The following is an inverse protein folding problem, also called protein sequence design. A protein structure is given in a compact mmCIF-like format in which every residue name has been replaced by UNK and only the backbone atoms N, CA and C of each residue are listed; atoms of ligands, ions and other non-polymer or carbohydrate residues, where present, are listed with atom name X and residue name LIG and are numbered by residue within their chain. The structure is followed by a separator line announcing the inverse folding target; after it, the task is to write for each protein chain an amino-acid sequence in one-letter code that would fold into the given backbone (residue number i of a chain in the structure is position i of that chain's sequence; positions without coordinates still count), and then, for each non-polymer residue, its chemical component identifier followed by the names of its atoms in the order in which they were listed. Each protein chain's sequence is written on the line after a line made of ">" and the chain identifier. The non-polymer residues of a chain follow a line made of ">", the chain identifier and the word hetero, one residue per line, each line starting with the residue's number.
data_IF_304951402799
#
_entry.id   IF_304951402799
#
_cell.length_a   1.000
_cell.length_b   1.000
_cell.length_c   1.000
_cell.angle_alpha   90.00
_cell.angle_beta   90.00
_cell.angle_gamma   90.00
#
_symmetry.space_group_name_H-M   'P 1'
#
loop_
_entity.id
_entity.type
_entity.pdbx_description
1 polymer ?
#
# COMPACT_ATOMS: atom_id res chain seq x y z
N UNK A 1 4.78 4.34 3.47
CA UNK A 1 4.80 5.27 2.64
C UNK A 1 5.98 4.93 1.54
N UNK A 2 5.29 5.10 -0.14
CA UNK A 2 6.59 4.50 -1.14
C UNK A 2 7.13 6.15 -1.65
N UNK A 3 8.41 6.07 -1.66
CA UNK A 3 9.06 7.83 -2.09
C UNK A 3 8.54 8.24 -3.79
N UNK A 4 8.25 9.00 -4.30
CA UNK A 4 7.98 9.58 -5.30
C UNK A 4 8.93 10.13 -6.33
N UNK A 5 9.80 10.65 -5.43
CA UNK A 5 10.88 11.37 -5.73
C UNK A 5 12.26 10.92 -4.78
N UNK A 6 13.48 11.50 -4.90
CA UNK A 6 14.62 11.64 -3.72
C UNK A 6 14.70 12.85 -3.01
N UNK A 7 14.49 12.65 -1.63
CA UNK A 7 14.31 13.66 -0.59
C UNK A 7 15.58 14.42 -0.86
N UNK A 8 16.01 14.03 -1.36
CA UNK A 8 17.76 14.88 -1.44
C UNK A 8 17.69 15.82 -2.11
N UNK A 9 16.80 15.97 -3.35
CA UNK A 9 16.93 16.45 -4.15
C UNK A 9 15.60 17.74 -4.41
N UNK A 10 14.74 17.17 -3.89
CA UNK A 10 13.13 17.76 -3.94
C UNK A 10 13.37 19.06 -2.87
N UNK A 11 13.20 20.19 -3.96
CA UNK A 11 13.05 21.38 -3.46
C UNK A 11 11.43 22.03 -3.27
N UNK A 12 10.61 22.13 -2.31
CA UNK A 12 9.37 23.25 -2.30
C UNK A 12 9.45 24.59 -2.77
N UNK A 13 10.38 24.33 -2.99
CA UNK A 13 10.28 26.12 -3.97
C UNK A 13 10.07 26.25 -5.35
N UNK A 14 10.59 25.12 -6.05
CA UNK A 14 10.67 24.48 -7.09
C UNK A 14 9.70 23.95 -7.56
N UNK A 15 8.96 22.92 -6.74
CA UNK A 15 7.70 21.95 -7.07
C UNK A 15 6.57 22.78 -7.29
N UNK A 16 6.36 22.44 -8.66
CA UNK A 16 5.05 22.86 -8.97
C UNK A 16 3.70 22.92 -8.21
N UNK A 17 3.08 23.57 -8.70
CA UNK A 17 1.63 23.96 -7.57
C UNK A 17 0.86 22.98 -7.98
N UNK A 18 0.72 21.82 -8.75
CA UNK A 18 -0.14 20.66 -8.76
C UNK A 18 0.28 19.56 -7.99
N UNK A 19 1.65 19.78 -8.13
CA UNK A 19 2.23 18.87 -7.02
C UNK A 19 2.12 19.29 -5.55
N UNK A 20 1.97 20.16 -5.18
CA UNK A 20 2.07 20.89 -4.01
C UNK A 20 0.78 20.77 -3.57
N UNK A 21 -0.32 20.65 -4.11
CA UNK A 21 -1.87 21.06 -4.00
C UNK A 21 -1.99 19.14 -3.74
N UNK A 22 -1.76 18.23 -4.33
CA UNK A 22 -1.76 17.17 -4.37
C UNK A 22 -1.43 16.65 -2.75
N UNK A 23 -0.36 17.26 -2.98
CA UNK A 23 0.79 16.79 -1.51
C UNK A 23 0.01 17.81 -0.01
N UNK A 24 -0.27 18.60 -0.08
CA UNK A 24 -1.55 19.85 0.84
C UNK A 24 -2.94 18.60 1.11
N UNK A 25 -3.80 18.36 0.04
CA UNK A 25 -4.37 17.47 0.06
C UNK A 25 -4.50 15.98 0.51
N UNK A 26 -3.30 15.08 0.18
CA UNK A 26 -3.27 14.05 0.85
C UNK A 26 -3.15 14.14 2.53
N UNK A 27 -2.15 15.13 2.81
CA UNK A 27 -1.62 15.74 4.13
C UNK A 27 -2.99 15.80 4.87
N UNK A 28 -4.02 16.27 3.98
CA UNK A 28 -5.33 17.29 4.97
C UNK A 28 -6.23 15.65 5.30
N UNK A 29 -5.85 15.21 4.30
CA UNK A 29 -7.27 13.54 4.41
C UNK A 29 -6.76 12.64 5.39
N UNK A 30 -5.20 13.07 6.00
CA UNK A 30 -4.36 12.35 7.27
C UNK A 30 -4.71 13.04 8.50
N UNK A 31 -5.14 14.53 8.07
CA UNK A 31 -5.75 15.19 9.31
C UNK A 31 -6.48 14.68 10.61
N UNK A 32 -6.17 14.65 12.01
CA UNK A 32 -7.35 14.10 13.05
C UNK A 32 -8.54 15.43 12.97
N UNK A 33 -8.53 16.55 12.52
CA UNK A 33 -9.11 17.98 12.39
C UNK A 33 -9.63 18.13 10.87
N UNK A 34 -10.70 17.54 10.18
CA UNK A 34 -11.60 17.97 9.38
C UNK A 34 -12.67 18.97 9.25
N UNK A 35 -12.68 20.07 9.54
CA UNK A 35 -13.96 20.81 9.89
C UNK A 35 -14.75 20.53 7.99
N UNK A 36 -15.65 20.99 7.74
CA UNK A 36 -16.80 20.76 6.61
C UNK A 36 -16.06 21.62 5.54
N UNK A 37 -16.04 22.78 6.16
CA UNK A 37 -15.82 24.17 5.14
C UNK A 37 -14.50 23.61 4.64
N UNK A 38 -13.34 23.21 5.37
CA UNK A 38 -12.67 23.27 4.94
C UNK A 38 -12.02 21.85 4.10
N UNK A 39 -13.32 20.76 4.63
CA UNK A 39 -13.32 19.07 3.88
C UNK A 39 -13.88 20.13 1.86
N UNK A 40 -15.06 20.75 1.97
CA UNK A 40 -15.29 21.10 0.69
C UNK A 40 -14.09 22.17 -0.23
N UNK A 41 -13.95 22.62 0.17
CA UNK A 41 -12.54 23.33 0.01
C UNK A 41 -11.57 22.75 -0.48
N UNK A 42 -11.05 21.73 0.11
CA UNK A 42 -9.99 21.09 -0.44
C UNK A 42 -10.36 19.64 -1.34
N UNK A 43 -11.94 19.42 -1.35
CA UNK A 43 -11.77 18.47 -2.33
C UNK A 43 -12.27 19.34 -3.41
N UNK A 44 -12.82 20.69 -3.39
CA UNK A 44 -12.80 21.19 -5.02
C UNK A 44 -11.77 21.65 -5.41
N UNK A 45 -10.47 21.77 -4.87
CA UNK A 45 -9.50 22.39 -5.00
C UNK A 45 -8.70 21.09 -5.72
N UNK A 46 -9.13 19.53 -5.11
CA UNK A 46 -8.70 18.54 -5.76
C UNK A 46 -8.74 18.14 -6.70
N UNK A 47 -9.97 18.24 -6.68
CA UNK A 47 -10.78 18.14 -8.14
C UNK A 47 -10.58 18.97 -9.34
N UNK A 48 -10.28 20.52 -8.81
CA UNK A 48 -9.72 21.25 -10.27
C UNK A 48 -7.82 20.81 -10.53
N UNK A 49 -7.30 20.38 -9.49
CA UNK A 49 -6.01 19.73 -9.55
C UNK A 49 -5.97 18.70 -10.53
N UNK A 50 -6.60 18.00 -10.38
CA UNK A 50 -7.10 16.33 -10.88
C UNK A 50 -6.84 16.81 -13.00
N UNK A 51 -8.13 17.85 -12.73
CA UNK A 51 -8.59 18.38 -14.19
C UNK A 51 -7.17 18.68 -14.61
N UNK A 52 -6.30 19.97 -14.14
CA UNK A 52 -5.67 20.28 -14.98
C UNK A 52 -3.94 19.08 -14.88
N UNK A 53 -3.93 18.17 -13.70
CA UNK A 53 -2.89 17.41 -14.22
C UNK A 53 -2.92 16.32 -15.07
N UNK A 54 -4.39 16.09 -15.42
CA UNK A 54 -4.59 15.27 -16.49
C UNK A 54 -4.74 15.42 -18.01
N UNK A 55 -4.41 16.97 -18.02
CA UNK A 55 -4.16 17.71 -19.20
C UNK A 55 -2.62 17.90 -19.81
N UNK A 56 -1.92 17.76 -18.86
CA UNK A 56 -0.10 18.11 -19.09
C UNK A 56 0.44 16.97 -18.86
N UNK A 57 1.64 16.12 -19.54
CA UNK A 57 2.00 15.49 -19.35
C UNK A 57 3.74 15.85 -18.55
N UNK A 58 3.93 15.83 -17.44
CA UNK A 58 5.03 16.30 -16.96
C UNK A 58 5.80 15.34 -15.73
N UNK A 59 6.62 15.16 -15.41
CA UNK A 59 7.02 14.55 -14.13
C UNK A 59 6.27 14.19 -12.88
N UNK A 60 5.96 16.26 -12.36
CA UNK A 60 5.71 16.27 -11.27
C UNK A 60 3.82 16.41 -11.50
N UNK A 61 3.33 16.19 -12.63
CA UNK A 61 1.73 16.01 -12.78
C UNK A 61 1.81 14.49 -12.54
N UNK A 62 2.71 13.49 -12.98
CA UNK A 62 2.62 12.28 -12.98
C UNK A 62 2.52 12.25 -11.62
N UNK A 63 3.45 12.35 -10.80
CA UNK A 63 3.68 12.52 -9.53
C UNK A 63 2.04 12.69 -8.87
N UNK A 64 1.85 14.11 -9.03
CA UNK A 64 0.34 14.46 -8.17
C UNK A 64 -0.94 13.40 -8.75
N UNK A 65 -0.75 13.03 -9.82
CA UNK A 65 -1.52 12.09 -10.14
C UNK A 65 -1.26 10.59 -9.55
N UNK A 66 -0.17 10.12 -8.99
CA UNK A 66 0.00 9.13 -8.00
C UNK A 66 -1.08 9.39 -6.94
N UNK A 67 -0.68 10.10 -6.30
CA UNK A 67 -1.19 10.47 -5.30
C UNK A 67 -2.71 10.66 -5.17
N UNK A 68 -3.23 11.31 -6.08
CA UNK A 68 -4.69 11.31 -6.33
C UNK A 68 -5.31 9.74 -6.42
N UNK A 69 -4.60 9.40 -7.26
CA UNK A 69 -4.92 7.46 -7.65
C UNK A 69 -4.93 6.90 -6.59
N UNK A 70 -4.38 6.99 -5.07
CA UNK A 70 -4.26 6.15 -4.14
C UNK A 70 -5.03 7.16 -3.12
N UNK A 71 -5.31 8.24 -3.08
CA UNK A 71 -6.07 8.71 -2.51
C UNK A 71 -7.82 8.45 -2.65
N UNK A 72 -8.15 8.09 -4.27
CA UNK A 72 -9.08 7.82 -4.29
C UNK A 72 -9.52 6.24 -4.35
N UNK A 73 -8.04 5.87 -4.64
CA UNK A 73 -8.24 4.57 -4.13
C UNK A 73 -8.74 4.36 -2.70
N UNK A 74 -8.00 4.63 -1.86
CA UNK A 74 -8.25 4.23 -0.18
C UNK A 74 -9.70 4.80 0.19
N UNK A 75 -9.97 6.09 -0.70
CA UNK A 75 -11.58 6.64 -0.39
C UNK A 75 -12.57 5.66 -0.32
N UNK A 76 -12.18 4.62 -1.49
CA UNK A 76 -13.81 4.07 -2.19
C UNK A 76 -13.90 4.38 -3.61
N UNK A 77 -13.55 5.57 -3.99
CA UNK A 77 -14.11 6.30 -5.43
C UNK A 77 -12.98 5.30 -6.26
N UNK A 78 -13.60 4.10 -6.99
CA UNK A 78 -12.92 3.22 -7.88
C UNK A 78 -12.76 3.50 -9.32
N UNK A 79 -14.41 3.98 -9.14
CA UNK A 79 -14.37 4.80 -10.87
C UNK A 79 -13.25 5.80 -11.53
N UNK A 80 -13.11 6.92 -9.73
CA UNK A 80 -12.35 7.80 -10.19
C UNK A 80 -10.50 7.39 -10.44
N UNK A 81 -10.69 6.64 -9.54
CA UNK A 81 -9.51 5.84 -9.22
C UNK A 81 -8.68 4.95 -10.59
N UNK A 82 -9.74 4.55 -11.02
CA UNK A 82 -9.68 3.49 -12.21
C UNK A 82 -9.16 4.77 -13.44
N UNK A 83 -9.57 5.61 -13.82
CA UNK A 83 -9.16 6.79 -14.51
C UNK A 83 -8.33 7.34 -14.41
N UNK A 84 -7.83 7.75 -13.18
CA UNK A 84 -6.57 8.53 -12.99
C UNK A 84 -5.20 7.03 -13.82
N UNK A 85 -5.42 5.71 -13.08
CA UNK A 85 -4.78 4.69 -13.84
C UNK A 85 -4.45 5.11 -15.21
N UNK A 86 -5.70 5.20 -15.93
CA UNK A 86 -5.49 5.10 -17.16
C UNK A 86 -4.65 6.46 -17.48
N UNK A 87 -4.55 7.67 -17.22
CA UNK A 87 -4.17 8.46 -17.53
C UNK A 87 -2.57 8.29 -17.05
N UNK A 88 -2.04 7.88 -16.00
CA UNK A 88 -0.94 7.81 -15.43
C UNK A 88 -0.29 6.70 -16.34
N UNK A 89 -0.68 5.67 -17.17
CA UNK A 89 -0.16 4.84 -17.95
C UNK A 89 0.16 5.75 -19.23
N UNK A 90 -0.87 6.52 -19.52
CA UNK A 90 -0.89 6.94 -20.97
C UNK A 90 0.43 8.13 -20.54
N UNK A 91 0.58 9.01 -19.56
CA UNK A 91 1.47 9.82 -18.94
C UNK A 91 2.84 9.53 -19.10
N UNK A 92 3.04 7.90 -18.81
CA UNK A 92 4.11 7.33 -18.59
C UNK A 92 5.15 7.01 -19.57
N UNK A 93 4.35 6.05 -21.01
CA UNK A 93 4.63 6.15 -22.08
C UNK A 93 4.73 7.60 -22.82
N UNK A 94 4.10 8.59 -22.99
CA UNK A 94 4.15 10.10 -23.23
C UNK A 94 6.21 10.14 -22.89
N UNK A 95 6.32 10.43 -21.24
CA UNK A 95 7.24 10.78 -20.81
C UNK A 95 7.96 9.98 -21.04
N UNK A 96 8.08 8.48 -21.45
CA UNK A 96 8.83 8.04 -22.15
C UNK A 96 9.87 7.14 -20.79
N UNK A 97 8.87 6.96 -19.81
CA UNK A 97 9.64 6.52 -18.38
C UNK A 97 10.00 4.98 -18.90
N UNK A 98 9.68 4.60 -19.20
CA UNK A 98 10.01 2.86 -19.94
C UNK A 98 10.86 2.82 -20.72
N UNK A 99 11.59 3.47 -21.12
CA UNK A 99 12.64 3.87 -21.65
C UNK A 99 14.19 3.54 -20.74
N UNK A 100 15.47 3.20 -21.21
CA UNK A 100 16.55 3.48 -20.50
C UNK A 100 17.53 4.44 -21.47
N UNK A 101 17.54 5.63 -20.19
CA UNK A 101 18.12 6.67 -20.26
C UNK A 101 19.49 6.41 -20.04
N UNK A 102 20.41 6.01 -20.44
CA UNK A 102 21.96 6.03 -19.88
C UNK A 102 22.69 7.11 -20.00
N UNK A 103 22.19 8.88 -20.71
CA UNK A 103 22.88 9.34 -21.41
C UNK A 103 22.49 10.54 -20.09
N UNK A 104 21.10 10.58 -19.05
CA UNK A 104 20.56 11.52 -18.01
C UNK A 104 21.57 11.60 -16.95
N UNK A 105 22.07 12.38 -16.15
CA UNK A 105 21.94 12.65 -14.81
C UNK A 105 21.85 11.57 -14.16
N UNK A 106 22.51 10.62 -12.79
CA UNK A 106 21.92 9.70 -12.05
C UNK A 106 20.79 10.21 -10.92
N UNK A 107 20.18 10.99 -10.59
CA UNK A 107 19.40 11.39 -9.74
C UNK A 107 18.32 11.80 -10.53
N UNK A 108 18.27 12.16 -11.98
CA UNK A 108 17.10 11.98 -12.60
C UNK A 108 16.88 10.82 -12.84
N UNK A 109 17.71 10.22 -13.32
CA UNK A 109 16.98 8.51 -13.75
C UNK A 109 16.41 7.74 -12.72
N UNK A 110 17.07 7.86 -11.46
CA UNK A 110 16.25 7.65 -10.46
C UNK A 110 15.35 8.16 -9.81
N UNK A 111 14.67 9.49 -10.16
CA UNK A 111 13.66 10.15 -10.09
C UNK A 111 12.58 9.90 -11.21
N UNK A 112 13.30 9.35 -12.30
CA UNK A 112 11.79 8.58 -13.41
C UNK A 112 11.61 6.71 -13.02
N UNK A 113 12.91 6.65 -12.10
CA UNK A 113 12.81 4.85 -12.46
C UNK A 113 11.74 4.96 -11.18
N UNK A 114 12.11 5.24 -9.97
CA UNK A 114 11.09 5.34 -8.73
C UNK A 114 9.24 6.08 -9.45
N UNK A 115 9.42 6.84 -10.04
CA UNK A 115 8.03 7.52 -10.48
C UNK A 115 7.32 5.86 -10.94
N UNK A 116 8.33 5.56 -12.29
CA UNK A 116 7.47 4.17 -13.20
C UNK A 116 7.31 2.90 -12.13
N UNK A 117 7.81 2.99 -10.92
CA UNK A 117 8.01 2.07 -9.78
C UNK A 117 6.40 2.01 -9.33
N UNK A 118 5.98 3.39 -9.55
CA UNK A 118 5.28 3.69 -8.50
C UNK A 118 3.68 3.93 -9.05
N UNK A 119 3.76 4.00 -10.58
CA UNK A 119 3.04 4.03 -11.23
C UNK A 119 2.44 2.54 -11.76
N UNK A 120 3.55 1.31 -11.49
CA UNK A 120 3.76 0.39 -11.74
C UNK A 120 2.30 -0.42 -10.16
N UNK A 121 3.19 0.12 -9.32
CA UNK A 121 2.21 -0.43 -7.64
C UNK A 121 0.79 0.44 -7.87
N UNK A 122 0.20 1.14 -8.41
CA UNK A 122 -1.03 2.02 -8.69
C UNK A 122 -1.78 1.09 -9.40
N UNK A 123 -0.58 0.37 -11.02
CA UNK A 123 -1.46 0.01 -11.68
C UNK A 123 -2.34 -1.59 -10.91
N UNK A 124 -1.14 -2.53 -10.38
CA UNK A 124 -0.95 -3.38 -9.82
C UNK A 124 -2.31 -3.09 -8.88
N UNK A 125 -2.22 -2.50 -7.56
CA UNK A 125 -3.20 -2.24 -6.36
C UNK A 125 -4.87 -2.22 -6.96
N UNK A 126 -5.40 -1.56 -8.15
CA UNK A 126 -6.55 -1.40 -8.11
C UNK A 126 -7.07 -2.82 -9.02
N UNK A 127 -5.87 -4.17 -9.99
CA UNK A 127 -6.46 -4.77 -10.80
C UNK A 127 -6.79 -5.94 -10.51
N UNK A 128 -6.86 -6.43 -8.72
CA UNK A 128 -7.13 -7.56 -8.04
C UNK A 128 -7.12 -8.41 -8.39
N UNK A 129 -8.00 -9.84 -7.99
CA UNK A 129 -7.78 -11.25 -8.65
C UNK A 129 -8.54 -10.88 -9.60
N UNK A 130 -9.42 -10.26 -10.06
CA UNK A 130 -10.97 -10.14 -11.19
C UNK A 130 -10.38 -9.69 -12.01
N UNK A 131 -9.50 -9.38 -12.85
CA UNK A 131 -8.51 -9.41 -13.92
C UNK A 131 -9.19 -8.78 -15.17
N UNK A 132 -9.73 -7.08 -14.50
CA UNK A 132 -9.87 -6.05 -15.11
C UNK A 132 -8.72 -5.14 -15.49
N UNK A 133 -7.57 -5.87 -15.73
CA UNK A 133 -6.10 -4.94 -15.81
C UNK A 133 -5.85 -4.73 -17.59
N UNK A 134 -6.03 -3.76 -17.84
CA UNK A 134 -5.66 -3.64 -19.48
C UNK A 134 -4.16 -3.54 -18.61
N UNK A 135 -3.16 -4.54 -19.53
CA UNK A 135 -1.91 -4.25 -18.97
C UNK A 135 -0.82 -3.22 -19.59
N UNK A 136 -1.27 -2.23 -19.14
CA UNK A 136 -1.07 -0.70 -19.70
C UNK A 136 0.73 -0.73 -19.80
N UNK A 137 1.30 -0.72 -19.14
CA UNK A 137 2.37 -0.69 -18.77
C UNK A 137 3.06 -1.90 -19.27
N UNK A 138 3.48 -2.53 -20.42
CA UNK A 138 4.20 -3.99 -20.75
C UNK A 138 6.08 -3.90 -21.04
N UNK A 139 6.76 -2.72 -20.77
CA UNK A 139 8.30 -3.05 -19.94
C UNK A 139 8.30 -3.55 -19.03
N UNK A 140 8.68 -4.56 -18.73
CA UNK A 140 9.16 -4.94 -17.59
C UNK A 140 11.22 -4.62 -17.39
N UNK A 141 11.16 -3.33 -17.16
CA UNK A 141 12.35 -3.32 -16.29
C UNK A 141 12.94 -4.05 -15.29
N UNK A 142 14.02 -4.97 -15.10
CA UNK A 142 14.83 -5.74 -13.93
C UNK A 142 14.63 -4.35 -12.89
N UNK A 143 14.21 -4.69 -11.54
CA UNK A 143 14.40 -3.60 -10.40
C UNK A 143 16.08 -3.53 -10.33
N UNK A 144 16.61 -2.43 -10.62
CA UNK A 144 18.03 -2.13 -10.50
C UNK A 144 18.18 -2.34 -9.14
N UNK A 145 19.43 -2.28 -8.56
CA UNK A 145 19.94 -2.18 -7.36
C UNK A 145 20.31 -0.56 -6.75
N UNK A 146 20.64 0.31 -7.49
CA UNK A 146 20.87 1.66 -7.09
C UNK A 146 19.39 2.15 -7.14
N UNK A 147 18.16 1.79 -6.96
CA UNK A 147 16.93 2.46 -6.81
C UNK A 147 16.74 2.09 -5.47
N UNK A 148 17.12 1.15 -4.24
CA UNK A 148 17.47 1.12 -3.11
C UNK A 148 19.11 1.40 -2.05
N UNK A 149 19.18 2.47 -2.85
CA UNK A 149 20.59 3.04 -2.42
C UNK A 149 20.13 4.10 -1.67
N UNK A 150 20.20 3.93 -0.44
CA UNK A 150 20.17 4.98 0.86
C UNK A 150 20.64 6.48 0.76
N UNK A 151 21.34 6.90 -0.16
CA UNK A 151 22.06 8.16 -0.18
C UNK A 151 20.66 9.17 -0.98
N UNK A 152 19.67 8.50 -1.80
CA UNK A 152 18.35 8.83 -2.09
C UNK A 152 17.04 9.71 -1.34
N UNK A 153 17.06 8.76 -0.37
CA UNK A 153 16.25 9.24 0.67
C UNK A 153 16.83 9.90 1.71
N UNK A 154 18.01 10.07 2.12
CA UNK A 154 18.68 10.75 3.02
C UNK A 154 18.08 12.08 2.91
N UNK A 155 17.16 12.65 4.51
CA UNK A 155 17.05 14.31 4.42
C UNK A 155 18.16 14.97 4.39
N UNK A 156 18.43 15.96 3.35
CA UNK A 156 19.59 17.16 3.55
C UNK A 156 19.09 18.82 4.70
N UNK A 157 19.35 19.74 4.64
CA UNK A 157 19.11 20.77 5.44
C UNK A 157 18.14 21.13 5.04
N UNK A 158 17.56 21.27 3.43
CA UNK A 158 16.85 22.19 3.40
C UNK A 158 15.85 21.25 3.50
N UNK A 159 15.36 20.22 3.74
CA UNK A 159 14.43 19.20 3.63
C UNK A 159 13.33 19.44 4.92
N UNK A 160 12.65 19.44 4.46
CA UNK A 160 11.09 19.30 5.99
C UNK A 160 11.09 18.49 6.97
N UNK A 161 11.95 17.49 6.26
CA UNK A 161 11.83 15.85 7.18
C UNK A 161 13.39 15.91 7.92
N UNK A 162 14.03 17.13 7.84
CA UNK A 162 15.69 16.83 8.42
C UNK A 162 15.51 16.97 9.41
N UNK A 163 16.53 16.47 10.34
CA UNK A 163 16.61 16.41 11.83
C UNK A 163 18.29 16.40 12.07
N UNK A 164 18.57 17.25 13.33
CA UNK A 164 20.32 18.36 13.08
C UNK A 164 20.85 17.01 13.58
N UNK A 165 19.86 15.54 14.48
CA UNK A 165 20.49 14.75 14.71
C UNK A 165 20.95 13.48 13.84
N UNK A 166 21.83 13.66 13.37
CA UNK A 166 22.55 12.99 11.89
C UNK A 166 21.68 10.96 12.12
N UNK A 167 22.02 10.59 13.34
CA UNK A 167 21.14 9.39 13.21
C UNK A 167 20.09 9.19 13.22
N UNK A 168 19.34 10.15 12.97
CA UNK A 168 17.59 10.08 12.81
C UNK A 168 17.67 9.96 11.47
N UNK A 169 18.45 10.65 10.33
CA UNK A 169 18.22 10.93 9.19
C UNK A 169 18.67 10.05 8.43
N UNK A 170 19.83 9.31 8.72
CA UNK A 170 20.30 8.02 8.53
C UNK A 170 19.04 7.02 8.78
N UNK A 171 18.74 6.76 10.13
CA UNK A 171 17.98 6.14 10.34
C UNK A 171 16.74 6.10 9.25
N UNK A 172 16.13 6.96 9.46
CA UNK A 172 14.67 7.43 8.48
C UNK A 172 15.09 6.66 6.70
N UNK A 173 16.27 7.07 6.23
CA UNK A 173 16.73 6.68 4.73
C UNK A 173 16.82 5.26 4.84
N UNK A 174 17.17 5.04 5.81
CA UNK A 174 17.69 2.90 5.84
C UNK A 174 16.16 2.61 5.91
N UNK A 175 15.63 2.81 6.89
CA UNK A 175 13.80 2.57 6.80
C UNK A 175 13.08 2.59 6.03
N UNK A 176 12.65 4.02 5.36
CA UNK A 176 12.45 4.22 4.30
C UNK A 176 12.87 3.69 2.90
N UNK A 177 13.43 3.50 2.59
CA UNK A 177 14.40 2.94 1.35
C UNK A 177 14.24 1.05 1.42
N UNK A 178 14.14 0.47 2.99
CA UNK A 178 13.86 -0.92 3.12
C UNK A 178 12.66 -1.38 2.93
N UNK A 179 11.41 -0.22 2.93
CA UNK A 179 9.99 -0.58 2.90
C UNK A 179 9.64 -0.65 1.63
N UNK A 180 10.14 0.75 1.17
CA UNK A 180 10.22 0.82 -0.25
C UNK A 180 10.73 -0.36 -1.21
N UNK A 181 11.73 -1.04 -0.70
CA UNK A 181 12.33 -2.28 -1.65
C UNK A 181 11.31 -3.51 -1.24
N UNK A 182 10.73 -3.49 0.19
CA UNK A 182 9.75 -5.16 0.57
C UNK A 182 8.50 -4.57 -0.68
N UNK A 183 8.15 -2.92 -0.62
CA UNK A 183 6.16 -3.01 -0.97
C UNK A 183 6.83 -3.15 -2.37
N UNK A 184 7.64 -2.82 -3.11
CA UNK A 184 7.75 -2.65 -4.30
C UNK A 184 7.91 -4.14 -4.58
N UNK A 185 8.76 -5.22 -4.20
CA UNK A 185 9.03 -6.79 -4.38
C UNK A 185 8.17 -7.41 -4.26
N UNK A 186 7.31 -6.93 -2.88
CA UNK A 186 6.11 -7.70 -2.90
C UNK A 186 4.70 -7.74 -3.66
N UNK A 187 4.63 -6.29 -4.44
CA UNK A 187 3.61 -6.02 -5.53
C UNK A 187 4.20 -6.98 -6.38
N UNK A 188 5.04 -6.14 -6.45
CA UNK A 188 5.57 -7.73 -8.35
C UNK A 188 5.10 -8.99 -7.66
N UNK A 189 5.45 -9.27 -6.38
CA UNK A 189 5.18 -10.88 -6.39
C UNK A 189 3.67 -11.23 -5.84
N UNK A 190 2.88 -10.51 -5.62
CA UNK A 190 1.96 -10.72 -5.39
C UNK A 190 1.07 -10.71 -7.09
N UNK A 191 1.48 -9.63 -8.15
CA UNK A 191 0.98 -9.59 -9.51
C UNK A 191 1.33 -10.88 -10.08
N UNK A 192 0.06 -11.06 -10.30
CA UNK A 192 0.40 -12.93 -11.12
C UNK A 192 -0.72 -12.14 -11.89
N UNK A 193 -0.23 -11.94 -13.20
CA UNK A 193 -1.47 -11.14 -14.76
C UNK A 193 -1.32 -13.01 -15.28
N UNK A 194 -2.88 -13.09 -16.09
CA UNK A 194 -3.59 -14.58 -16.75
C UNK A 194 -3.27 -15.43 -15.65
N UNK A 195 -3.37 -15.30 -14.42
CA UNK A 195 -3.08 -16.76 -13.71
C UNK A 195 -4.50 -17.65 -14.26
N UNK A 196 -5.32 -17.14 -14.41
CA UNK A 196 -6.95 -18.08 -15.24
C UNK A 196 -6.37 -19.01 -16.32
N UNK A 197 -4.81 -17.92 -17.14
CA UNK A 197 -4.85 -18.88 -18.69
C UNK A 197 -3.40 -19.76 -17.74
N UNK A 198 -3.15 -20.24 -17.07
CA UNK A 198 -2.09 -21.01 -16.40
C UNK A 198 -3.04 -22.51 -15.88
N UNK A 199 -2.22 -23.80 -16.77
CA UNK A 199 -2.56 -25.10 -16.35
C UNK A 199 -2.77 -24.84 -14.24
N UNK A 200 -3.34 -26.20 -13.82
CA UNK A 200 -3.61 -26.11 -12.49
C UNK A 200 -2.07 -26.13 -11.77
N UNK A 201 -1.42 -27.43 -12.49
CA UNK A 201 -0.24 -27.92 -11.87
C UNK A 201 0.66 -26.78 -12.00
N UNK A 202 1.42 -25.96 -12.69
CA UNK A 202 1.69 -24.60 -13.19
C UNK A 202 1.09 -23.70 -11.99
N UNK A 203 0.02 -22.80 -12.21
CA UNK A 203 -0.24 -22.12 -11.30
C UNK A 203 -0.04 -22.61 -9.75
N UNK A 204 -0.65 -23.64 -9.03
CA UNK A 204 -0.02 -24.17 -7.56
C UNK A 204 1.88 -24.29 -7.57
N UNK A 205 2.23 -24.85 -8.48
CA UNK A 205 3.42 -24.60 -8.64
C UNK A 205 4.08 -22.82 -8.23
N UNK A 206 3.35 -22.11 -9.13
CA UNK A 206 4.18 -20.97 -9.29
C UNK A 206 3.26 -19.59 -7.65
N UNK A 207 2.62 -20.18 -7.67
CA UNK A 207 1.48 -19.82 -6.95
C UNK A 207 2.25 -20.09 -5.32
N UNK A 208 2.58 -21.19 -4.81
CA UNK A 208 3.92 -21.78 -3.75
C UNK A 208 5.02 -21.01 -3.93
N UNK A 209 5.53 -20.95 -5.20
CA UNK A 209 6.63 -20.11 -5.18
C UNK A 209 6.06 -19.23 -4.84
N UNK A 210 5.56 -18.03 -5.23
CA UNK A 210 5.36 -16.85 -4.79
C UNK A 210 5.38 -16.25 -3.44
N UNK A 211 4.12 -17.22 -2.55
CA UNK A 211 4.35 -17.78 -1.17
C UNK A 211 5.53 -18.06 -0.09
N UNK A 212 6.60 -18.38 -0.79
CA UNK A 212 7.87 -18.56 0.07
C UNK A 212 8.51 -17.51 -0.22
N UNK A 213 8.46 -17.04 -1.55
CA UNK A 213 9.06 -15.55 -1.87
C UNK A 213 9.00 -14.55 -1.40
N UNK A 214 7.43 -13.90 -0.84
CA UNK A 214 6.67 -13.24 0.31
C UNK A 214 7.27 -13.31 1.56
N UNK A 215 7.51 -14.79 2.29
CA UNK A 215 7.42 -14.64 3.73
C UNK A 215 9.25 -14.75 3.40
N UNK A 216 10.01 -15.25 2.76
CA UNK A 216 11.73 -14.91 2.71
C UNK A 216 11.91 -13.53 2.66
N UNK A 217 11.76 -12.87 1.88
CA UNK A 217 11.56 -10.95 1.65
C UNK A 217 10.91 -10.97 3.23
N UNK A 218 9.97 -11.10 3.86
CA UNK A 218 9.23 -10.69 4.92
C UNK A 218 9.96 -10.65 6.15
N UNK A 219 10.67 -12.06 6.04
CA UNK A 219 11.71 -12.45 7.16
C UNK A 219 12.96 -11.90 7.45
N UNK A 220 13.40 -12.12 6.15
CA UNK A 220 14.74 -11.16 5.96
C UNK A 220 14.93 -9.29 6.15
N UNK A 221 13.75 -8.71 5.81
CA UNK A 221 13.65 -7.35 6.35
C UNK A 221 13.28 -7.07 7.48
N UNK A 222 12.96 -8.24 8.57
CA UNK A 222 12.51 -8.17 9.90
C UNK A 222 14.28 -8.50 10.57
N UNK A 223 14.81 -9.34 10.02
CA UNK A 223 15.99 -9.41 10.28
C UNK A 223 16.78 -7.98 10.47
N UNK A 224 16.60 -7.65 9.16
CA UNK A 224 17.52 -5.91 9.46
C UNK A 224 16.89 -5.16 10.26
N UNK A 225 15.57 -5.03 9.96
CA UNK A 225 14.59 -4.32 11.11
C UNK A 225 15.13 -4.48 12.97
N UNK A 226 15.31 -5.54 13.26
CA UNK A 226 15.96 -6.12 14.66
C UNK A 226 17.58 -5.64 14.46
N UNK A 227 18.66 -5.69 13.04
CA UNK A 227 19.69 -5.19 13.43
C UNK A 227 19.77 -3.86 14.16
N UNK A 228 18.61 -2.94 13.39
CA UNK A 228 18.44 -1.62 13.30
C UNK A 228 18.25 -1.13 14.85
N UNK A 229 17.10 -2.16 15.66
CA UNK A 229 16.64 -2.01 16.70
C UNK A 229 17.43 -2.37 17.85
N UNK A 230 18.64 -2.96 17.47
CA UNK A 230 20.18 -3.44 18.59
C UNK A 230 20.84 -1.69 18.17
N UNK A 231 21.31 -1.28 17.13
CA UNK A 231 22.15 -0.25 16.56
C UNK A 231 21.93 1.35 17.48
N UNK A 232 20.32 1.19 17.08
CA UNK A 232 19.57 2.40 17.17
C UNK A 232 18.79 2.04 18.61
N UNK A 233 19.16 2.00 19.41
CA UNK A 233 18.30 1.71 20.69
C UNK A 233 17.18 2.84 21.14
N UNK A 234 18.05 3.79 21.59
CA UNK A 234 17.30 4.76 21.47
C UNK A 234 15.90 5.25 20.58
N UNK A 235 16.20 4.91 19.08
CA UNK A 235 15.12 4.97 17.98
C UNK A 235 14.19 4.09 18.08
N UNK A 236 13.83 2.69 19.25
CA UNK A 236 13.09 1.62 18.52
C UNK A 236 11.67 2.11 18.45
N UNK A 237 11.12 3.88 19.20
CA UNK A 237 10.09 3.30 18.72
C UNK A 237 9.54 4.04 17.40
N UNK A 238 10.56 4.72 16.65
CA UNK A 238 10.36 5.36 15.36
C UNK A 238 10.74 3.76 14.58
N UNK A 239 11.35 2.67 14.62
CA UNK A 239 11.69 1.90 13.85
C UNK A 239 10.48 0.96 13.85
N UNK A 240 10.05 0.88 15.27
CA UNK A 240 8.12 0.06 15.34
C UNK A 240 7.27 0.42 14.45
N UNK A 241 7.33 2.12 14.24
CA UNK A 241 6.47 2.29 12.83
C UNK A 241 6.36 1.58 11.68
N UNK A 242 7.79 1.79 11.19
CA UNK A 242 8.38 0.53 9.90
C UNK A 242 7.82 -0.43 9.92
N UNK A 243 8.10 -1.80 10.94
CA UNK A 243 7.77 -2.76 11.04
C UNK A 243 6.07 -2.94 11.46
N UNK A 244 5.61 -1.95 11.82
CA UNK A 244 3.93 -2.14 11.99
C UNK A 244 3.19 -1.99 10.27
N UNK A 245 3.83 -1.45 9.82
CA UNK A 245 3.37 -0.87 8.39
C UNK A 245 4.15 -2.29 7.58
N UNK A 246 5.40 -2.81 7.76
CA UNK A 246 5.82 -4.00 7.34
C UNK A 246 4.88 -4.84 7.67
N UNK A 247 4.51 -5.55 8.94
CA UNK A 247 3.98 -6.88 9.38
C UNK A 247 2.53 -6.70 8.38
N UNK A 248 1.59 -5.31 8.33
CA UNK A 248 0.75 -4.84 7.61
C UNK A 248 0.48 -5.14 6.38
N UNK A 249 1.47 -4.69 5.54
CA UNK A 249 1.36 -4.91 3.88
C UNK A 249 2.11 -6.30 4.01
N UNK A 250 2.31 -7.19 4.72
CA UNK A 250 2.87 -8.71 4.02
C UNK A 250 1.91 -9.41 4.82
N UNK A 251 1.18 -9.29 5.26
CA UNK A 251 -0.50 -10.29 6.19
C UNK A 251 -1.30 -9.88 4.92
N UNK A 252 -1.43 -8.54 4.86
CA UNK A 252 -2.32 -7.99 3.39
C UNK A 252 -2.00 -8.84 2.25
N UNK A 253 -0.91 -8.88 1.66
CA UNK A 253 -0.19 -9.69 0.60
C UNK A 253 -0.96 -10.85 0.69
N UNK A 254 -0.21 -11.74 1.99
CA UNK A 254 -0.83 -13.01 2.14
C UNK A 254 -2.09 -13.44 1.51
N UNK A 255 -2.88 -12.89 2.51
CA UNK A 255 -4.82 -12.47 2.17
C UNK A 255 -4.91 -12.77 1.13
N UNK A 256 -4.74 -11.47 0.00
CA UNK A 256 -4.75 -11.60 -1.48
C UNK A 256 -4.37 -12.74 -2.14
N UNK A 257 -3.20 -13.01 -1.85
CA UNK A 257 -2.67 -14.32 -2.98
C UNK A 257 -3.20 -15.78 -2.70
N UNK A 258 -3.82 -15.44 -1.02
CA UNK A 258 -5.16 -16.98 -0.83
C UNK A 258 -6.50 -16.88 -1.88
N UNK A 259 -6.80 -15.21 -2.01
CA UNK A 259 -7.92 -14.98 -2.64
C UNK A 259 -7.53 -15.70 -4.20
N UNK A 260 -6.51 -14.91 -4.66
CA UNK A 260 -6.41 -15.51 -6.48
C UNK A 260 -6.21 -17.28 -6.14
N UNK A 261 -6.03 -17.59 -5.21
CA UNK A 261 -6.52 -19.70 -4.86
C UNK A 261 -7.25 -19.73 -5.00
N UNK A 262 -8.29 -19.14 -4.32
CA UNK A 262 -10.10 -19.31 -3.89
C UNK A 262 -10.54 -18.87 -5.06
N UNK A 263 -9.95 -17.65 -5.91
CA UNK A 263 -10.95 -18.07 -7.34
C UNK A 263 -10.45 -18.95 -8.45
N UNK A 264 -9.14 -19.25 -8.24
CA UNK A 264 -8.58 -20.34 -9.34
C UNK A 264 -9.65 -21.81 -8.83
N UNK A 265 -9.55 -22.19 -7.31
CA UNK A 265 -10.25 -23.29 -7.28
C UNK A 265 -11.47 -23.75 -7.17
N UNK A 266 -11.98 -22.36 -6.63
CA UNK A 266 -13.46 -21.44 -6.29
C UNK A 266 -13.56 -21.95 -4.84
N UNK A 267 -13.29 -23.10 -3.65
CA UNK A 267 -12.73 -23.47 -2.67
C UNK A 267 -11.92 -23.50 -2.02
N UNK A 268 -11.34 -23.31 -1.21
CA UNK A 268 -10.12 -23.41 -0.22
C UNK A 268 -10.32 -24.66 0.74
N UNK A 269 -9.57 -25.69 0.72
CA UNK A 269 -8.90 -26.34 1.78
C UNK A 269 -9.21 -26.24 3.51
N UNK A 270 -9.05 -27.09 4.13
CA UNK A 270 -9.69 -26.52 5.41
C UNK A 270 -8.13 -26.16 5.83
N UNK A 271 -7.08 -26.66 5.66
CA UNK A 271 -5.69 -25.92 6.24
C UNK A 271 -5.49 -25.11 5.54
N UNK A 272 -6.04 -24.09 4.10
CA UNK A 272 -5.61 -23.24 3.55
C UNK A 272 -6.48 -21.91 4.39
N UNK A 273 -7.88 -22.44 4.64
CA UNK A 273 -8.63 -21.58 5.34
C UNK A 273 -8.19 -21.21 7.05
N UNK A 274 -7.37 -22.31 7.22
CA UNK A 274 -6.73 -21.91 8.93
C UNK A 274 -5.46 -20.84 8.26
N UNK A 275 -5.18 -21.16 7.47
CA UNK A 275 -3.93 -20.22 7.19
C UNK A 275 -3.98 -18.53 7.04
N UNK A 276 -5.20 -18.61 5.91
CA UNK A 276 -5.31 -17.55 6.21
C UNK A 276 -6.00 -16.96 7.40
N UNK A 277 -6.95 -17.25 7.92
CA UNK A 277 -7.01 -17.11 9.56
C UNK A 277 -6.12 -17.07 10.13
N UNK A 278 -4.78 -17.14 10.33
CA UNK A 278 -4.05 -17.23 11.13
C UNK A 278 -3.45 -15.64 10.70
N UNK A 279 -3.14 -15.24 9.05
CA UNK A 279 -3.10 -14.17 8.78
C UNK A 279 -3.91 -13.13 9.34
N UNK A 280 -5.22 -13.05 9.34
CA UNK A 280 -6.27 -12.13 9.43
C UNK A 280 -6.18 -11.99 11.83
N UNK A 281 -5.85 -12.91 11.89
CA UNK A 281 -5.21 -12.40 13.49
C UNK A 281 -4.18 -11.80 13.73
N UNK A 282 -3.04 -11.95 12.96
CA UNK A 282 -2.13 -11.98 12.92
C UNK A 282 -1.92 -10.32 12.51
N UNK A 283 -3.26 -9.08 11.43
CA UNK A 283 -3.22 -8.46 11.22
C UNK A 283 -4.20 -7.68 11.95
N UNK A 284 -4.94 -8.23 12.51
CA UNK A 284 -5.49 -7.84 13.61
C UNK A 284 -4.45 -7.59 14.92
N UNK A 285 -4.07 -8.22 15.56
CA UNK A 285 -3.39 -8.03 16.58
C UNK A 285 -1.72 -6.72 15.92
N UNK A 286 -1.63 -6.75 14.78
CA UNK A 286 -0.49 -5.70 14.34
C UNK A 286 -1.36 -4.49 14.64
N UNK A 287 -2.31 -4.63 14.04
CA UNK A 287 -3.63 -3.35 13.98
C UNK A 287 -3.99 -2.71 15.21
N UNK A 288 -4.56 -3.66 16.12
CA UNK A 288 -5.03 -2.89 17.85
C UNK A 288 -3.69 -2.82 18.54
N UNK A 289 -2.56 -3.51 18.16
CA UNK A 289 -1.54 -2.64 19.14
C UNK A 289 -0.48 -2.17 18.75
N UNK A 290 -1.26 -1.54 17.14
CA UNK A 290 0.08 -0.12 17.16
C UNK A 290 0.27 1.28 17.73
N UNK A 291 1.26 1.47 18.10
CA UNK A 291 1.18 2.78 18.61
C UNK A 291 0.91 4.24 18.21
N UNK A 292 1.00 4.51 17.00
CA UNK A 292 0.14 5.30 16.45
C UNK A 292 -1.02 4.89 15.25
N UNK A 293 -1.93 5.32 15.02
CA UNK A 293 -2.63 5.32 13.96
C UNK A 293 -2.83 6.08 12.41
N UNK A 294 -3.33 5.69 11.78
CA UNK A 294 -3.11 6.54 10.75
C UNK A 294 -4.69 5.74 10.39
N UNK A 295 -5.01 7.08 9.30
CA UNK A 295 -6.77 6.44 8.31
C UNK A 295 -6.08 5.53 7.16
N UNK A 296 -5.34 5.12 6.87
CA UNK A 296 -4.48 3.73 6.00
C UNK A 296 -4.71 2.79 6.72
N UNK A 297 -4.89 2.61 7.80
CA UNK A 297 -4.87 0.88 8.52
C UNK A 297 -6.66 1.06 8.47
N UNK A 298 -7.67 1.78 8.53
CA UNK A 298 -8.99 1.75 8.23
C UNK A 298 -8.92 0.24 7.07
N UNK A 299 -8.30 0.50 5.83
CA UNK A 299 -7.90 -0.30 4.85
C UNK A 299 -7.85 -1.93 5.43
N UNK A 300 -6.99 -1.86 6.31
CA UNK A 300 -6.90 -3.41 6.80
C UNK A 300 -7.63 -3.61 7.84
N UNK A 301 -8.15 -3.03 8.56
CA UNK A 301 -9.50 -3.22 9.41
C UNK A 301 -10.62 -3.89 8.67
N UNK A 302 -10.71 -3.36 7.34
CA UNK A 302 -12.12 -4.01 6.14
C UNK A 302 -11.87 -4.77 5.67
N UNK A 303 -10.29 -5.45 5.27
CA UNK A 303 -10.00 -6.50 4.79
C UNK A 303 -10.17 -7.58 5.98
N UNK A 304 -9.57 -7.25 7.53
CA UNK A 304 -9.71 -8.54 8.21
C UNK A 304 -11.63 -8.66 8.13
N UNK A 305 -12.10 -7.92 8.71
CA UNK A 305 -13.57 -7.87 8.73
C UNK A 305 -14.48 -8.59 7.35
N UNK A 306 -13.88 -8.16 6.17
CA UNK A 306 -14.67 -8.66 4.84
C UNK A 306 -13.92 -10.67 5.09
N UNK A 307 -13.31 -10.90 5.19
CA UNK A 307 -12.65 -12.03 5.59
C UNK A 307 -13.27 -13.06 6.59
N UNK A 308 -13.24 -12.46 7.33
CA UNK A 308 -13.65 -12.83 8.66
C UNK A 308 -14.92 -13.67 8.54
N UNK A 309 -15.98 -12.25 7.66
CA UNK A 309 -17.48 -13.32 7.08
C UNK A 309 -17.52 -14.08 6.00
N UNK A 310 -16.13 -13.81 5.18
CA UNK A 310 -16.35 -14.63 3.75
C UNK A 310 -15.79 -15.85 4.32
N UNK A 311 -15.53 -16.17 5.45
CA UNK A 311 -14.51 -17.72 5.66
C UNK A 311 -15.41 -18.22 6.84
N UNK A 312 -15.96 -17.47 7.40
CA UNK A 312 -16.77 -18.38 8.88
C UNK A 312 -17.57 -19.22 8.97
N UNK A 313 -18.31 -19.48 7.72
CA UNK A 313 -19.42 -20.78 7.30
C UNK A 313 -17.92 -22.07 7.06
N UNK A 314 -17.04 -22.02 6.74
CA UNK A 314 -16.11 -22.92 6.44
C UNK A 314 -15.19 -23.50 7.78
N UNK A 315 -14.98 -22.43 8.35
CA UNK A 315 -14.46 -22.45 9.81
C UNK A 315 -15.02 -23.89 10.69
N UNK A 316 -14.23 -24.65 11.39
CA UNK A 316 -14.32 -24.90 12.53
C UNK A 316 -14.80 -25.05 13.68
N UNK A 317 -15.60 -25.20 14.69
CA UNK A 317 -16.55 -25.13 15.75
C UNK A 317 -15.66 -24.07 16.26
N UNK A 318 -13.94 -24.46 16.88
CA UNK A 318 -13.26 -23.48 17.72
C UNK A 318 -12.70 -22.33 16.60
N UNK A 319 -12.95 -22.50 15.28
CA UNK A 319 -12.17 -21.38 14.37
C UNK A 319 -13.39 -20.20 14.75
N UNK A 320 -15.07 -21.02 14.90
CA UNK A 320 -16.06 -19.89 13.97
C UNK A 320 -15.88 -19.14 15.86
N UNK A 321 -16.07 -19.87 16.56
CA UNK A 321 -16.14 -19.21 17.93
C UNK A 321 -14.73 -18.21 18.11
N UNK A 322 -13.58 -18.45 17.70
CA UNK A 322 -12.44 -17.11 17.69
C UNK A 322 -12.85 -15.94 16.90
N UNK A 323 -13.08 -16.51 15.71
CA UNK A 323 -13.39 -15.48 14.70
C UNK A 323 -14.76 -14.56 14.92
N UNK A 324 -15.59 -15.25 15.31
CA UNK A 324 -16.93 -14.54 15.77
C UNK A 324 -16.55 -13.27 17.24
N UNK A 325 -15.72 -13.66 18.26
CA UNK A 325 -15.08 -12.58 19.19
C UNK A 325 -14.58 -11.81 18.36
N UNK A 326 -13.45 -12.17 17.04
CA UNK A 326 -12.52 -11.05 16.96
C UNK A 326 -12.84 -10.18 15.62
N UNK A 327 -14.03 -10.49 15.43
CA UNK A 327 -14.89 -9.68 14.18
C UNK A 327 -15.69 -8.91 15.76
N UNK A 328 -16.21 -8.99 16.72
CA UNK A 328 -16.04 -8.34 17.65
C UNK A 328 -15.58 -7.29 18.17
N UNK A 329 -14.32 -7.87 18.78
CA UNK A 329 -13.33 -6.79 18.81
C UNK A 329 -13.07 -5.77 17.91
N UNK A 330 -12.97 -5.95 16.97
CA UNK A 330 -12.60 -5.40 15.66
C UNK A 330 -13.85 -4.14 15.65
N UNK A 331 -14.96 -4.55 15.42
CA UNK A 331 -15.84 -3.76 15.44
C UNK A 331 -15.86 -2.52 16.31
N UNK A 332 -15.49 -3.22 17.40
CA UNK A 332 -15.44 -2.27 18.71
C UNK A 332 -14.13 -1.73 18.59
N UNK A 333 -13.27 -1.97 18.13
CA UNK A 333 -11.65 -0.87 17.67
C UNK A 333 -12.20 0.05 16.79
N UNK A 334 -12.69 -0.17 15.71
CA UNK A 334 -13.00 0.62 14.24
C UNK A 334 -14.08 1.59 14.76
N UNK A 335 -14.99 1.57 15.75
CA UNK A 335 -16.09 2.41 16.26
C UNK A 335 -15.33 3.41 17.42
N UNK A 336 -14.33 3.14 18.15
CA UNK A 336 -13.49 3.94 18.74
C UNK A 336 -12.42 4.59 18.25
N UNK A 337 -12.02 4.09 17.19
CA UNK A 337 -10.55 4.99 16.31
C UNK A 337 -10.94 5.05 15.11
N UNK A 338 -11.91 5.10 14.22
CA UNK A 338 -11.79 5.10 13.01
C UNK A 338 -12.24 6.28 12.95
N UNK A 339 -12.60 6.97 11.66
CA UNK A 339 -13.99 8.01 11.09
C UNK A 339 -14.81 7.53 10.70
N UNK A 340 -16.12 8.99 10.99
CA UNK A 340 -17.44 8.41 10.58
C UNK A 340 -17.73 8.12 8.92
N UNK A 341 -17.10 8.87 8.31
CA UNK A 341 -17.45 8.57 6.80
C UNK A 341 -17.09 7.12 6.09
N UNK A 342 -16.29 6.48 6.97
CA UNK A 342 -16.20 4.65 6.57
C UNK A 342 -16.83 4.09 7.39
N UNK A 343 -18.24 4.77 7.99
CA UNK A 343 -19.27 4.28 8.22
C UNK A 343 -20.20 3.28 7.05
N UNK A 344 -20.56 3.15 6.15
CA UNK A 344 -20.46 1.90 5.51
C UNK A 344 -19.85 0.61 5.50
N UNK A 345 -18.67 0.50 5.66
CA UNK A 345 -17.88 -0.61 5.33
C UNK A 345 -18.13 -1.15 7.02
N UNK A 346 -18.30 -0.22 7.79
CA UNK A 346 -18.73 -0.67 8.99
C UNK A 346 -19.90 -0.99 9.51
N UNK A 347 -20.90 -0.29 8.65
CA UNK A 347 -22.29 -1.25 8.65
C UNK A 347 -22.69 -2.63 8.00
N UNK A 348 -22.03 -2.63 6.99
CA UNK A 348 -21.68 -3.96 6.50
C UNK A 348 -21.14 -4.90 7.26
N UNK A 349 -19.70 -4.43 7.81
CA UNK A 349 -19.12 -5.83 8.85
C UNK A 349 -20.54 -5.60 9.60
N UNK A 350 -20.78 -4.96 11.07
CA UNK A 350 -21.30 -4.90 11.55
C UNK A 350 -23.00 -5.65 11.32
N UNK A 351 -23.70 -5.43 10.56
CA UNK A 351 -24.83 -6.43 9.62
C UNK A 351 -24.69 -7.62 9.17
N UNK A 352 -23.33 -7.89 8.90
CA UNK A 352 -22.38 -9.46 8.57
C UNK A 352 -22.41 -9.89 9.61
N UNK A 353 -21.90 -9.47 11.25
CA UNK A 353 -21.55 -9.93 12.68
C UNK A 353 -23.13 -10.35 12.82
N UNK A 354 -24.01 -9.63 12.74
CA UNK A 354 -25.08 -9.47 13.51
C UNK A 354 -25.89 -10.67 12.79
N UNK A 355 -26.14 -11.44 11.69
CA UNK A 355 -26.11 -12.79 10.94
C UNK A 355 -26.03 -13.73 11.72
N UNK A 356 -24.54 -13.58 12.06
CA UNK A 356 -23.56 -14.92 13.05
C UNK A 356 -24.36 -14.97 14.19
N UNK A 357 -24.97 -14.05 14.81
CA UNK A 357 -25.76 -14.21 16.14
C UNK A 357 -27.20 -14.74 15.91
N UNK A 358 -27.46 -14.56 14.80
CA UNK A 358 -29.58 -15.49 14.52
C UNK A 358 -28.95 -16.30 14.32
N UNK A 359 -27.98 -17.24 14.18
CA UNK A 359 -27.74 -18.38 13.49
C UNK A 359 -27.43 -19.46 14.96
#
# INVERSE_FOLDING_TARGET
>A
MSPLFSIQSFDRKTASPNLLNAMYYCAYMFSKKRPNEITEYMEKLADQNIKKTVKNASINNMRALIIHTNLAQWGGNLNLAKSLQAHLCRMSYLLGLHLDYNKIPQEDRYNRDILLCMARMCNIGLTGSLSFAPNYITGYKKSESYLYDTKWQLPGPNSIIYSENEMKNQLYSHCSTLFFKFANVSSNTVWFPLFFKLEARSFHKTWTYKIEELKDLYESTVQILNGFKKKFYLLKSTIALFETTLKMTYHGAVIEMYEVLKHRNKTLQPSEVSIILGHCHDLYHTLSTAEKYYPYFQYYAHIIGLHYLNIYSKCSSSEKQRTKQRLLDLLLFIRDKFYSYFSLNYLILKSGYDSLCDN
#
